data_IF_220505890814
#
_entry.id   IF_220505890814
#
_cell.length_a   1.000
_cell.length_b   1.000
_cell.length_c   1.000
_cell.angle_alpha   90.00
_cell.angle_beta   90.00
_cell.angle_gamma   90.00
#
_symmetry.space_group_name_H-M   'P 1'
#
loop_
_entity.id
_entity.type
_entity.pdbx_description
1 polymer ?
#
# COMPACT_ATOMS: atom_id res chain seq x y z
N UNK A 1 -99.96 -64.89 8.75
CA UNK A 1 -99.53 -64.30 7.62
C UNK A 1 -98.43 -64.61 6.79
N UNK A 2 -99.15 -65.12 5.07
CA UNK A 2 -98.34 -65.69 4.66
C UNK A 2 -97.89 -64.37 3.68
N UNK A 3 -96.88 -64.23 2.58
CA UNK A 3 -96.61 -64.90 1.87
C UNK A 3 -95.52 -65.77 1.55
N UNK A 4 -94.77 -66.71 1.04
CA UNK A 4 -94.16 -66.46 -0.79
C UNK A 4 -92.40 -66.43 -0.67
N UNK A 5 -91.41 -66.53 -1.20
CA UNK A 5 -91.71 -67.91 -2.40
C UNK A 5 -90.02 -68.00 -2.74
N UNK A 6 -89.77 -69.11 -3.29
CA UNK A 6 -88.67 -69.69 -3.65
C UNK A 6 -88.58 -69.23 -5.14
N UNK A 7 -86.73 -68.77 -5.22
CA UNK A 7 -86.34 -69.78 -6.40
C UNK A 7 -84.92 -69.68 -7.00
N UNK A 8 -84.40 -70.53 -6.73
CA UNK A 8 -82.84 -71.15 -7.67
C UNK A 8 -82.13 -69.93 -8.40
N UNK A 9 -80.81 -70.04 -8.66
CA UNK A 9 -79.81 -70.21 -9.45
C UNK A 9 -79.89 -69.20 -10.65
N UNK A 10 -78.70 -68.63 -10.79
CA UNK A 10 -77.25 -69.42 -11.45
C UNK A 10 -75.76 -68.68 -11.41
N UNK A 11 -74.85 -68.99 -11.48
CA UNK A 11 -73.14 -68.36 -10.78
C UNK A 11 -73.16 -66.91 -12.71
N UNK A 12 -72.43 -66.63 -11.85
CA UNK A 12 -71.66 -65.85 -13.70
C UNK A 12 -69.69 -65.63 -12.90
N UNK A 13 -69.37 -65.71 -13.95
CA UNK A 13 -67.70 -65.34 -13.33
C UNK A 13 -67.51 -64.06 -13.42
N UNK A 14 -66.88 -63.20 -12.68
CA UNK A 14 -66.10 -62.29 -12.86
C UNK A 14 -64.97 -61.64 -13.47
N UNK A 15 -65.11 -61.63 -14.78
CA UNK A 15 -63.69 -61.00 -15.40
C UNK A 15 -63.40 -59.94 -15.09
N UNK A 16 -62.16 -59.80 -14.17
CA UNK A 16 -61.35 -58.68 -13.42
C UNK A 16 -60.38 -57.88 -14.55
N UNK A 17 -61.31 -56.61 -15.07
CA UNK A 17 -61.12 -55.56 -15.98
C UNK A 17 -60.24 -55.31 -15.35
N UNK A 18 -58.61 -55.31 -15.28
CA UNK A 18 -57.78 -54.08 -15.04
C UNK A 18 -57.38 -52.89 -15.65
N UNK A 19 -58.07 -51.55 -15.24
CA UNK A 19 -57.75 -50.37 -15.36
C UNK A 19 -56.37 -49.76 -15.08
N UNK A 20 -55.36 -49.85 -15.76
CA UNK A 20 -54.05 -48.94 -15.60
C UNK A 20 -54.31 -47.58 -15.82
N UNK A 21 -54.12 -46.97 -14.95
CA UNK A 21 -54.32 -45.76 -14.68
C UNK A 21 -52.86 -45.17 -14.55
N UNK A 22 -52.19 -44.94 -15.46
CA UNK A 22 -51.28 -43.61 -15.91
C UNK A 22 -51.60 -42.64 -14.97
N UNK A 23 -51.28 -42.30 -13.78
CA UNK A 23 -50.79 -40.68 -13.17
C UNK A 23 -49.98 -40.04 -13.96
N UNK A 24 -50.29 -39.77 -14.64
CA UNK A 24 -49.62 -38.36 -15.58
C UNK A 24 -49.34 -37.53 -14.45
N UNK A 25 -48.09 -37.27 -13.65
CA UNK A 25 -47.46 -36.14 -13.09
C UNK A 25 -47.24 -35.13 -13.84
N UNK A 26 -48.42 -34.43 -14.22
CA UNK A 26 -47.52 -33.16 -14.80
C UNK A 26 -47.58 -32.03 -14.10
N UNK A 27 -46.53 -32.06 -13.62
CA UNK A 27 -45.39 -30.86 -13.16
C UNK A 27 -45.13 -29.78 -13.96
N UNK A 28 -46.58 -28.68 -14.02
CA UNK A 28 -46.76 -27.03 -14.81
C UNK A 28 -45.35 -26.57 -14.28
N UNK A 29 -44.37 -26.88 -15.78
CA UNK A 29 -43.34 -25.75 -15.55
C UNK A 29 -43.75 -24.34 -15.16
N UNK A 30 -43.29 -24.18 -14.32
CA UNK A 30 -43.54 -22.41 -13.94
C UNK A 30 -43.02 -21.64 -15.17
N UNK A 31 -43.42 -20.40 -15.57
CA UNK A 31 -43.08 -19.35 -16.59
C UNK A 31 -41.54 -19.81 -16.71
N UNK A 32 -41.47 -19.74 -18.08
CA UNK A 32 -39.73 -20.02 -18.44
C UNK A 32 -39.59 -18.57 -18.67
N UNK A 33 -38.34 -18.38 -17.10
CA UNK A 33 -37.75 -17.33 -17.01
C UNK A 33 -37.09 -16.87 -18.71
N UNK A 34 -37.08 -15.61 -19.20
CA UNK A 34 -36.53 -15.42 -20.67
C UNK A 34 -36.18 -14.06 -20.47
N UNK A 35 -36.44 -13.35 -19.18
CA UNK A 35 -35.62 -11.71 -19.16
C UNK A 35 -33.77 -11.69 -19.27
N UNK A 36 -33.70 -11.09 -19.46
CA UNK A 36 -31.35 -11.15 -19.87
C UNK A 36 -31.68 -10.70 -18.32
N UNK A 37 -30.60 -11.07 -17.77
CA UNK A 37 -29.41 -10.60 -16.96
C UNK A 37 -28.94 -9.38 -17.44
N UNK A 38 -28.82 -8.57 -16.36
CA UNK A 38 -27.93 -6.83 -16.45
C UNK A 38 -26.86 -6.66 -15.22
N UNK A 39 -25.99 -6.40 -15.87
CA UNK A 39 -24.81 -5.76 -14.61
C UNK A 39 -25.43 -4.74 -14.15
N UNK A 40 -25.73 -4.63 -12.58
CA UNK A 40 -25.91 -3.45 -11.78
C UNK A 40 -24.53 -2.84 -11.10
N UNK A 41 -23.20 -3.66 -11.32
CA UNK A 41 -22.58 -2.86 -10.18
C UNK A 41 -21.15 -3.69 -10.60
N UNK A 42 -20.17 -2.63 -11.15
CA UNK A 42 -18.64 -3.53 -11.17
C UNK A 42 -17.55 -2.56 -10.34
N UNK A 43 -16.75 -3.44 -10.08
CA UNK A 43 -15.74 -2.94 -9.14
C UNK A 43 -14.20 -4.00 -9.92
N UNK A 44 -13.53 -2.92 -10.38
CA UNK A 44 -13.10 -1.66 -10.24
C UNK A 44 -13.75 -1.02 -11.44
N UNK A 45 -14.17 -0.18 -11.44
CA UNK A 45 -14.81 1.21 -12.95
C UNK A 45 -13.73 1.00 -14.15
N UNK A 46 -14.55 1.33 -15.15
CA UNK A 46 -13.59 1.68 -16.50
C UNK A 46 -13.11 2.92 -16.05
N UNK A 47 -11.94 2.98 -16.44
CA UNK A 47 -10.59 3.94 -15.86
C UNK A 47 -10.61 4.30 -14.68
N UNK A 48 -10.71 3.17 -13.46
CA UNK A 48 -10.25 3.48 -12.63
C UNK A 48 -8.61 3.15 -11.69
N UNK A 49 -8.14 4.12 -10.90
CA UNK A 49 -7.02 4.36 -10.56
C UNK A 49 -6.78 3.31 -9.39
N UNK A 50 -5.27 2.90 -8.70
CA UNK A 50 -5.25 2.63 -7.75
C UNK A 50 -5.61 0.96 -6.83
N UNK A 51 -5.74 0.53 -8.19
CA UNK A 51 -6.31 -0.94 -7.57
C UNK A 51 -5.25 -1.79 -6.86
N UNK A 52 -5.42 -2.35 -5.71
CA UNK A 52 -4.55 -2.72 -4.66
C UNK A 52 -4.43 -4.46 -4.81
N UNK A 53 -3.28 -4.96 -4.30
CA UNK A 53 -3.04 -6.25 -3.88
C UNK A 53 -3.77 -6.73 -3.22
N UNK A 54 -4.42 -8.25 -3.21
CA UNK A 54 -5.39 -8.60 -2.69
C UNK A 54 -6.97 -7.98 -2.84
N UNK A 55 -6.58 -6.66 -3.52
CA UNK A 55 -8.36 -6.45 -3.58
C UNK A 55 -8.77 -7.53 -4.71
N UNK A 56 -10.04 -7.78 -4.60
CA UNK A 56 -11.07 -8.17 -5.67
C UNK A 56 -11.96 -7.48 -6.22
N UNK A 57 -11.89 -7.85 -7.21
CA UNK A 57 -12.83 -7.71 -9.07
C UNK A 57 -14.23 -8.30 -8.26
N UNK A 58 -15.26 -7.32 -7.79
CA UNK A 58 -16.60 -7.85 -8.14
C UNK A 58 -17.68 -7.50 -9.04
N UNK A 59 -18.81 -7.97 -9.34
CA UNK A 59 -20.10 -7.74 -10.66
C UNK A 59 -20.59 -8.25 -9.98
N UNK A 60 -21.93 -7.06 -9.57
CA UNK A 60 -23.19 -7.49 -9.39
C UNK A 60 -23.99 -7.52 -10.69
N UNK A 61 -25.30 -8.30 -10.35
CA UNK A 61 -26.11 -8.83 -11.36
C UNK A 61 -27.83 -8.34 -11.09
N UNK A 62 -28.31 -8.24 -11.95
CA UNK A 62 -29.92 -7.86 -11.80
C UNK A 62 -30.30 -8.76 -10.80
N UNK A 63 -30.07 -10.41 -11.29
CA UNK A 63 -30.51 -11.92 -10.85
C UNK A 63 -29.55 -12.72 -10.71
N UNK A 64 -29.57 -13.98 -9.89
CA UNK A 64 -28.46 -14.93 -9.99
C UNK A 64 -28.38 -15.58 -11.05
N UNK A 65 -27.17 -15.91 -11.40
CA UNK A 65 -26.47 -16.14 -12.41
C UNK A 65 -25.93 -17.88 -12.56
N UNK A 66 -25.64 -18.62 -13.53
CA UNK A 66 -25.01 -19.54 -13.55
C UNK A 66 -23.58 -19.19 -13.47
N UNK A 67 -23.04 -20.06 -12.81
CA UNK A 67 -21.91 -19.77 -11.93
C UNK A 67 -20.75 -20.32 -13.27
N UNK A 68 -21.04 -21.42 -13.95
CA UNK A 68 -19.95 -21.76 -14.17
C UNK A 68 -19.67 -20.97 -15.68
N UNK A 69 -20.88 -20.94 -16.39
CA UNK A 69 -21.27 -20.02 -17.72
C UNK A 69 -20.81 -18.99 -17.54
N UNK A 70 -21.12 -17.83 -16.25
CA UNK A 70 -20.31 -16.54 -16.06
C UNK A 70 -18.62 -16.85 -15.46
N UNK A 71 -18.38 -18.07 -15.37
CA UNK A 71 -16.70 -17.96 -14.97
C UNK A 71 -16.45 -18.09 -16.48
N UNK A 72 -16.63 -18.79 -16.95
CA UNK A 72 -16.25 -19.26 -18.47
C UNK A 72 -16.08 -18.64 -19.50
N UNK A 73 -16.81 -17.34 -18.91
CA UNK A 73 -17.14 -16.28 -19.81
C UNK A 73 -16.02 -14.66 -19.16
N UNK A 74 -15.57 -14.93 -18.26
CA UNK A 74 -14.68 -14.01 -17.63
C UNK A 74 -13.26 -14.43 -18.23
N UNK A 75 -12.55 -13.19 -18.55
CA UNK A 75 -11.05 -13.23 -18.48
C UNK A 75 -10.41 -11.47 -17.79
N UNK A 76 -9.41 -11.61 -17.51
CA UNK A 76 -9.00 -10.33 -16.65
C UNK A 76 -7.74 -10.65 -17.13
N UNK A 77 -7.14 -9.71 -17.82
CA UNK A 77 -5.28 -9.25 -19.18
C UNK A 77 -4.77 -8.46 -18.13
N UNK A 78 -3.30 -8.52 -18.13
CA UNK A 78 -2.42 -7.44 -17.54
C UNK A 78 -2.10 -6.79 -19.09
N UNK A 79 -1.03 -6.07 -18.66
CA UNK A 79 -0.90 -4.51 -19.70
C UNK A 79 -0.97 -5.37 -21.08
N UNK A 80 -0.40 -6.65 -21.16
CA UNK A 80 0.72 -7.37 -22.31
C UNK A 80 -0.34 -8.29 -23.04
N UNK A 81 -1.78 -8.43 -22.30
CA UNK A 81 -2.65 -8.97 -22.92
C UNK A 81 -2.28 -10.29 -22.55
N UNK A 82 -1.79 -10.75 -21.35
CA UNK A 82 -1.84 -12.15 -20.90
C UNK A 82 -2.82 -12.07 -19.92
N UNK A 83 -3.31 -13.35 -20.05
CA UNK A 83 -4.58 -13.54 -18.84
C UNK A 83 -4.08 -13.61 -17.30
N UNK A 84 -4.64 -13.26 -16.91
CA UNK A 84 -4.38 -13.27 -15.57
C UNK A 84 -5.26 -14.22 -14.44
N UNK A 85 -4.58 -15.50 -13.73
CA UNK A 85 -5.47 -16.45 -12.75
C UNK A 85 -6.46 -15.61 -12.23
N UNK A 86 -7.49 -15.73 -11.38
CA UNK A 86 -8.49 -15.44 -10.62
C UNK A 86 -8.76 -16.54 -9.85
N UNK A 87 -9.39 -16.61 -8.47
CA UNK A 87 -10.36 -17.44 -8.06
C UNK A 87 -11.82 -16.57 -8.10
N UNK A 88 -13.03 -17.60 -8.14
CA UNK A 88 -14.12 -16.77 -7.89
C UNK A 88 -15.04 -17.26 -6.70
N UNK A 89 -15.57 -16.53 -6.38
CA UNK A 89 -16.44 -16.79 -5.41
C UNK A 89 -17.96 -15.92 -5.34
N UNK A 90 -18.71 -16.65 -5.01
CA UNK A 90 -20.03 -15.66 -5.33
C UNK A 90 -20.87 -15.35 -4.09
N UNK A 91 -21.94 -14.57 -3.67
CA UNK A 91 -22.60 -13.58 -3.08
C UNK A 91 -23.74 -13.58 -3.64
N UNK A 92 -24.60 -12.68 -2.27
CA UNK A 92 -25.62 -12.45 -2.82
C UNK A 92 -26.60 -13.29 -3.42
N UNK A 93 -26.83 -14.71 -3.07
CA UNK A 93 -27.80 -15.71 -3.39
C UNK A 93 -26.83 -15.75 -5.04
N UNK A 94 -26.02 -15.70 -5.33
CA UNK A 94 -25.62 -15.80 -6.68
C UNK A 94 -25.72 -14.35 -7.49
N UNK A 95 -26.02 -13.57 -7.17
CA UNK A 95 -25.92 -12.32 -8.07
C UNK A 95 -24.68 -11.41 -8.01
N UNK A 96 -23.95 -11.88 -7.03
CA UNK A 96 -22.19 -11.34 -6.93
C UNK A 96 -21.55 -12.38 -7.44
N UNK A 97 -20.73 -11.92 -8.60
CA UNK A 97 -19.36 -12.49 -8.69
C UNK A 97 -18.60 -12.02 -7.98
N UNK A 98 -17.61 -12.45 -7.00
CA UNK A 98 -15.98 -11.95 -6.22
C UNK A 98 -14.97 -12.62 -7.20
N UNK A 99 -14.39 -12.09 -7.81
CA UNK A 99 -13.19 -12.43 -8.78
C UNK A 99 -11.36 -11.89 -7.75
N UNK A 100 -11.02 -12.68 -7.33
CA UNK A 100 -9.76 -12.44 -6.87
C UNK A 100 -8.32 -13.24 -7.41
N UNK A 101 -7.42 -11.47 -8.02
CA UNK A 101 -6.59 -12.13 -8.39
C UNK A 101 -5.76 -13.64 -7.98
N UNK A 102 -5.65 -14.52 -8.36
CA UNK A 102 -4.77 -15.65 -7.50
C UNK A 102 -3.25 -15.08 -6.93
N UNK A 103 -2.23 -14.34 -7.87
CA UNK A 103 -1.20 -13.62 -7.85
C UNK A 103 -1.40 -12.58 -7.63
N UNK A 104 -0.60 -11.43 -6.78
CA UNK A 104 -0.84 -10.25 -6.64
C UNK A 104 -0.44 -9.40 -8.55
N UNK A 105 -1.01 -8.12 -8.07
CA UNK A 105 -1.37 -7.52 -9.48
C UNK A 105 0.23 -6.87 -9.30
N UNK A 106 0.17 -6.45 -10.01
CA UNK A 106 1.57 -5.87 -10.31
C UNK A 106 1.45 -4.19 -10.00
N UNK A 107 2.45 -3.71 -8.95
CA UNK A 107 2.41 -2.23 -9.19
C UNK A 107 3.29 -1.40 -9.97
N UNK A 108 3.01 -0.54 -10.59
CA UNK A 108 3.85 0.49 -11.70
C UNK A 108 5.35 0.60 -10.97
N UNK A 109 6.43 0.57 -11.59
CA UNK A 109 7.61 0.70 -10.74
C UNK A 109 8.15 2.05 -11.35
N UNK A 110 7.56 3.00 -11.96
CA UNK A 110 7.48 4.33 -12.15
C UNK A 110 6.18 4.80 -12.14
N UNK A 111 6.26 6.38 -12.30
CA UNK A 111 5.07 6.93 -12.85
C UNK A 111 3.93 6.70 -14.48
N UNK A 112 4.61 5.57 -15.16
CA UNK A 112 3.34 5.27 -15.62
C UNK A 112 2.37 4.50 -15.03
N UNK A 113 1.29 4.29 -15.97
CA UNK A 113 0.25 3.08 -15.29
C UNK A 113 0.22 1.96 -16.12
N UNK A 114 0.17 0.92 -15.10
CA UNK A 114 0.40 -0.20 -15.36
C UNK A 114 -1.28 -0.86 -15.75
N UNK A 115 -2.12 -1.21 -16.65
CA UNK A 115 -3.72 -1.49 -17.01
C UNK A 115 -3.76 -2.47 -16.89
N UNK A 116 -4.53 -3.25 -16.65
CA UNK A 116 -5.56 -4.38 -15.90
C UNK A 116 -6.46 -4.22 -17.18
N UNK A 117 -7.31 -5.22 -18.45
CA UNK A 117 -8.55 -5.52 -18.91
C UNK A 117 -9.49 -6.12 -18.26
N UNK A 118 -10.28 -6.59 -17.60
CA UNK A 118 -11.47 -6.94 -17.46
C UNK A 118 -12.82 -7.28 -18.76
N UNK A 119 -12.91 -8.43 -19.14
CA UNK A 119 -14.03 -8.66 -19.80
C UNK A 119 -14.63 -9.91 -19.32
N UNK A 120 -16.26 -8.96 -19.45
CA UNK A 120 -16.94 -10.69 -19.35
C UNK A 120 -18.02 -10.46 -20.51
N UNK A 121 -18.05 -11.69 -21.42
CA UNK A 121 -18.49 -11.93 -22.84
C UNK A 121 -20.24 -11.96 -22.22
N UNK A 122 -20.74 -11.98 -23.38
CA UNK A 122 -22.49 -12.14 -23.70
C UNK A 122 -22.52 -13.83 -23.30
N UNK A 123 -21.46 -14.68 -23.49
CA UNK A 123 -21.18 -16.04 -22.73
C UNK A 123 -22.03 -16.35 -21.21
N UNK A 124 -21.85 -15.08 -20.28
CA UNK A 124 -22.45 -15.13 -19.00
C UNK A 124 -23.95 -15.13 -19.45
N UNK A 125 -24.38 -15.76 -18.40
CA UNK A 125 -26.00 -16.50 -18.54
C UNK A 125 -26.41 -16.53 -17.20
N UNK A 126 -27.60 -15.96 -16.86
CA UNK A 126 -28.30 -16.57 -15.53
C UNK A 126 -28.85 -18.06 -15.81
N UNK A 127 -29.56 -18.47 -14.71
CA UNK A 127 -29.56 -19.81 -14.22
C UNK A 127 -31.08 -20.74 -15.17
N UNK A 128 -31.50 -19.82 -16.11
CA UNK A 128 -32.72 -20.25 -17.30
C UNK A 128 -31.88 -20.16 -18.34
N UNK A 129 -30.46 -19.84 -18.14
CA UNK A 129 -29.75 -19.80 -19.69
C UNK A 129 -29.83 -18.41 -20.67
N UNK A 130 -30.72 -17.33 -19.78
CA UNK A 130 -30.46 -16.26 -20.94
C UNK A 130 -29.26 -15.28 -20.99
N UNK A 131 -28.79 -15.00 -22.13
CA UNK A 131 -27.16 -14.50 -22.22
C UNK A 131 -27.26 -12.93 -21.51
N UNK A 132 -26.34 -12.18 -21.30
CA UNK A 132 -25.91 -11.17 -21.08
C UNK A 132 -26.37 -10.62 -22.15
N UNK A 133 -26.97 -9.26 -22.54
CA UNK A 133 -27.12 -8.61 -23.79
C UNK A 133 -26.19 -7.72 -24.27
N UNK A 134 -25.30 -7.85 -23.30
CA UNK A 134 -23.54 -7.04 -23.39
C UNK A 134 -22.96 -7.35 -22.61
N UNK A 135 -21.69 -7.71 -23.20
CA UNK A 135 -20.87 -7.81 -22.43
C UNK A 135 -20.09 -6.56 -22.00
N UNK A 136 -19.16 -6.95 -20.57
CA UNK A 136 -18.18 -5.84 -20.02
C UNK A 136 -17.13 -5.68 -20.51
N UNK A 137 -16.50 -4.83 -21.37
CA UNK A 137 -14.94 -4.38 -21.17
C UNK A 137 -14.35 -3.28 -20.44
N UNK A 138 -13.78 -3.75 -19.35
CA UNK A 138 -13.08 -2.47 -18.48
C UNK A 138 -11.39 -2.62 -18.31
N UNK A 139 -11.20 -1.01 -18.13
CA UNK A 139 -9.69 -0.95 -17.96
C UNK A 139 -9.58 -0.44 -16.71
N UNK A 140 -8.43 -0.48 -15.56
CA UNK A 140 -8.14 0.06 -14.95
C UNK A 140 -6.94 -0.18 -14.57
N UNK A 141 -6.05 0.70 -13.43
CA UNK A 141 -4.92 0.42 -13.02
C UNK A 141 -4.96 0.55 -11.93
N UNK A 142 -3.92 -0.29 -11.58
CA UNK A 142 -2.75 -0.48 -10.45
C UNK A 142 -1.85 1.02 -9.79
N UNK A 143 -1.62 0.83 -8.36
CA UNK A 143 -0.83 1.46 -7.73
C UNK A 143 0.75 2.05 -8.62
N UNK A 144 0.77 3.16 -8.73
CA UNK A 144 1.94 3.49 -9.29
C UNK A 144 3.14 3.82 -8.48
N UNK A 145 4.23 3.93 -8.52
CA UNK A 145 5.61 4.44 -7.87
C UNK A 145 5.96 5.74 -8.70
N UNK A 146 5.81 6.90 -7.43
CA UNK A 146 6.54 8.08 -8.03
C UNK A 146 7.66 8.56 -6.94
N UNK A 147 8.46 9.13 -7.57
CA UNK A 147 9.56 10.14 -6.96
C UNK A 147 9.33 11.18 -6.24
N UNK A 148 9.34 11.80 -4.60
CA UNK A 148 9.30 13.19 -4.64
C UNK A 148 10.78 13.72 -3.84
N UNK A 149 11.26 14.76 -3.88
CA UNK A 149 12.42 15.35 -3.58
C UNK A 149 12.09 16.22 -3.01
N UNK A 150 12.45 16.27 -1.45
CA UNK A 150 11.67 16.97 -0.37
C UNK A 150 13.71 17.87 0.11
N UNK A 151 13.48 19.16 -0.01
CA UNK A 151 15.20 20.22 0.65
C UNK A 151 14.91 20.11 1.81
N UNK A 152 15.98 20.20 2.70
CA UNK A 152 16.06 20.62 4.12
C UNK A 152 15.17 22.02 4.25
N UNK A 153 14.76 22.00 4.87
CA UNK A 153 14.23 23.43 5.44
C UNK A 153 15.23 23.87 6.73
N UNK A 154 15.19 25.93 6.45
CA UNK A 154 15.88 26.21 7.03
C UNK A 154 16.21 26.13 8.97
N UNK A 155 15.32 25.13 9.43
CA UNK A 155 15.59 25.16 10.34
C UNK A 155 16.76 23.58 10.90
N UNK A 156 17.45 23.70 10.11
CA UNK A 156 18.14 22.39 10.35
C UNK A 156 19.75 23.35 10.71
N UNK A 157 20.63 22.77 11.16
CA UNK A 157 21.52 23.19 11.78
C UNK A 157 22.53 22.22 12.67
N UNK A 158 23.64 23.16 13.77
CA UNK A 158 23.90 22.30 14.77
C UNK A 158 23.63 22.76 16.07
N UNK A 159 23.65 21.61 17.21
CA UNK A 159 23.55 22.09 18.33
C UNK A 159 25.04 21.39 19.38
N UNK A 160 25.25 21.81 19.89
CA UNK A 160 26.43 21.67 20.86
C UNK A 160 26.26 21.58 22.45
N UNK A 161 27.11 21.02 22.64
CA UNK A 161 26.62 19.80 24.36
C UNK A 161 27.18 21.52 25.42
N UNK A 162 26.11 21.75 26.24
CA UNK A 162 26.12 22.84 26.58
C UNK A 162 25.01 23.74 26.61
N UNK A 163 24.42 23.53 25.71
CA UNK A 163 22.90 24.40 25.64
C UNK A 163 23.05 25.43 24.98
N UNK A 164 24.30 25.40 23.73
CA UNK A 164 24.09 26.63 22.61
C UNK A 164 24.02 25.96 21.64
N UNK A 165 22.85 26.07 20.84
CA UNK A 165 22.77 26.06 19.12
C UNK A 165 23.19 26.99 18.51
N UNK A 166 23.66 26.78 17.28
CA UNK A 166 24.12 27.49 16.06
C UNK A 166 22.76 27.09 15.21
N UNK A 167 21.52 27.90 14.89
CA UNK A 167 20.66 27.66 14.16
C UNK A 167 20.89 29.26 13.56
N UNK A 168 21.74 28.97 12.04
CA UNK A 168 22.45 29.98 11.41
C UNK A 168 21.61 29.75 9.74
N UNK A 169 21.06 31.09 9.78
CA UNK A 169 19.50 31.29 8.60
C UNK A 169 20.97 32.00 7.89
N UNK A 170 22.57 31.28 7.70
CA UNK A 170 23.51 32.38 7.08
C UNK A 170 25.09 31.14 6.81
N UNK A 171 24.81 30.18 7.53
CA UNK A 171 26.01 29.33 7.10
C UNK A 171 26.00 28.08 6.61
N UNK A 172 26.13 27.76 5.45
CA UNK A 172 26.19 27.05 4.45
C UNK A 172 27.02 25.56 5.08
N UNK A 173 27.49 25.23 6.25
CA UNK A 173 27.90 24.18 7.14
C UNK A 173 27.20 23.36 8.28
N UNK A 174 27.17 22.31 8.38
CA UNK A 174 27.15 21.98 9.92
C UNK A 174 27.91 21.31 10.15
N UNK A 175 28.53 21.06 11.65
CA UNK A 175 29.51 20.25 12.16
C UNK A 175 28.81 18.83 12.68
N UNK A 176 29.92 17.93 12.92
CA UNK A 176 29.09 16.73 13.68
C UNK A 176 30.62 16.01 14.06
N UNK A 177 30.53 15.95 15.36
CA UNK A 177 31.84 15.25 15.92
C UNK A 177 31.97 15.87 17.45
N UNK A 178 33.32 16.50 17.46
CA UNK A 178 33.56 17.51 18.60
C UNK A 178 34.66 18.59 18.39
N UNK A 179 34.82 19.54 18.91
CA UNK A 179 35.81 20.81 18.78
C UNK A 179 37.07 20.73 20.01
N UNK A 180 37.85 21.41 19.25
CA UNK A 180 38.88 21.73 20.00
C UNK A 180 38.78 22.31 21.47
N UNK A 181 37.84 22.52 21.70
CA UNK A 181 37.30 22.77 23.19
C UNK A 181 36.51 21.48 23.80
N UNK A 182 36.68 20.22 23.40
CA UNK A 182 36.30 18.83 23.92
C UNK A 182 34.76 18.93 23.72
N UNK A 183 33.98 19.56 22.93
CA UNK A 183 32.35 20.15 22.85
C UNK A 183 31.90 19.34 21.75
N UNK A 184 31.05 18.55 21.98
CA UNK A 184 30.26 18.21 21.43
C UNK A 184 29.23 18.79 20.00
N UNK A 185 29.11 18.38 18.88
CA UNK A 185 28.40 18.48 18.30
C UNK A 185 27.62 18.17 17.63
N UNK A 186 26.10 17.87 17.71
CA UNK A 186 25.25 17.24 16.79
C UNK A 186 24.89 17.93 15.25
N UNK A 187 24.58 17.57 14.65
CA UNK A 187 23.94 18.03 12.91
C UNK A 187 22.60 17.53 13.23
N UNK A 188 21.67 18.59 12.78
CA UNK A 188 20.05 18.19 12.49
C UNK A 188 19.76 18.80 11.39
N UNK A 189 19.04 18.28 10.66
CA UNK A 189 18.01 18.32 9.19
C UNK A 189 16.38 18.26 9.69
N UNK A 190 15.40 18.98 8.64
CA UNK A 190 14.10 19.02 8.34
C UNK A 190 13.88 19.24 7.10
N UNK A 191 12.49 18.42 7.00
CA UNK A 191 12.05 18.02 5.80
C UNK A 191 10.55 18.02 5.60
N UNK A 192 9.97 19.13 5.31
CA UNK A 192 8.71 19.63 5.50
C UNK A 192 7.43 18.26 4.17
N UNK A 193 6.84 17.34 5.24
CA UNK A 193 5.82 16.46 4.15
C UNK A 193 4.80 16.78 3.49
N UNK A 194 4.84 18.14 3.48
CA UNK A 194 4.03 19.06 2.58
C UNK A 194 3.51 18.90 1.15
N UNK A 195 5.40 18.35 0.76
CA UNK A 195 5.89 18.35 -0.35
C UNK A 195 5.15 16.75 -1.16
N UNK A 196 4.76 15.67 0.01
CA UNK A 196 3.79 14.77 -0.41
C UNK A 196 2.38 14.85 -0.55
N UNK A 197 1.65 14.18 -1.87
CA UNK A 197 0.60 14.59 -2.40
C UNK A 197 -0.47 13.68 -1.24
N UNK A 198 -1.68 13.95 -1.36
CA UNK A 198 -2.85 13.93 0.29
C UNK A 198 -3.40 12.52 -0.44
N UNK A 199 -3.13 12.15 -1.82
CA UNK A 199 -3.58 10.31 -2.39
C UNK A 199 -2.25 9.76 -1.90
N UNK A 200 -1.02 9.67 -1.64
CA UNK A 200 0.01 8.81 -1.11
C UNK A 200 -1.03 7.58 -0.34
N UNK A 201 -0.66 6.63 -0.85
CA UNK A 201 -1.11 5.25 -0.28
C UNK A 201 -0.63 4.42 0.52
N UNK A 202 1.44 4.44 0.41
CA UNK A 202 1.80 4.14 0.91
C UNK A 202 3.45 4.39 0.69
N UNK A 203 4.13 4.47 1.54
CA UNK A 203 5.83 5.29 1.55
C UNK A 203 6.45 3.29 0.86
N UNK A 204 7.05 3.78 -0.05
CA UNK A 204 7.90 2.56 -1.00
C UNK A 204 9.10 2.27 -0.48
N UNK A 205 9.88 3.68 -0.43
CA UNK A 205 11.12 3.63 0.38
C UNK A 205 11.32 5.27 0.12
N UNK A 206 12.29 5.77 1.68
CA UNK A 206 12.96 6.62 2.13
C UNK A 206 13.91 6.70 1.74
N UNK A 207 15.10 8.18 1.19
CA UNK A 207 16.21 7.74 1.48
C UNK A 207 16.55 9.28 1.54
N UNK A 208 17.87 9.58 2.93
CA UNK A 208 18.31 10.62 3.53
C UNK A 208 19.58 10.86 2.21
N UNK A 209 19.70 12.09 1.66
CA UNK A 209 21.47 12.90 1.12
C UNK A 209 21.62 13.80 1.63
N UNK A 210 23.07 13.51 1.69
CA UNK A 210 23.73 15.13 2.04
C UNK A 210 25.17 15.06 1.88
N UNK A 211 25.54 15.96 1.39
CA UNK A 211 27.07 16.24 0.98
C UNK A 211 27.88 16.64 2.23
N UNK A 212 28.92 15.96 2.33
CA UNK A 212 29.94 16.46 3.12
C UNK A 212 30.91 17.28 1.93
N UNK A 213 31.40 17.76 3.02
CA UNK A 213 32.51 19.32 2.36
C UNK A 213 34.00 18.50 2.61
N UNK A 214 33.89 17.82 4.04
CA UNK A 214 35.19 17.23 4.76
C UNK A 214 35.03 16.30 6.01
N UNK A 215 36.71 16.15 6.26
CA UNK A 215 37.11 16.14 7.84
C UNK A 215 38.31 16.49 8.12
N UNK A 216 37.47 17.36 9.46
CA UNK A 216 38.70 17.71 10.17
C UNK A 216 39.16 16.36 11.21
N UNK A 217 40.48 16.30 11.57
CA UNK A 217 41.12 15.28 12.37
C UNK A 217 40.88 13.74 12.16
N UNK A 218 39.61 13.30 13.28
CA UNK A 218 40.07 11.51 12.64
C UNK A 218 38.67 11.03 13.18
N UNK A 219 37.64 11.85 12.74
CA UNK A 219 36.32 11.16 14.08
C UNK A 219 35.68 9.71 14.21
N UNK A 220 35.99 9.05 13.05
CA UNK A 220 35.67 7.82 12.96
C UNK A 220 36.80 6.94 13.80
N UNK A 221 38.05 7.25 13.97
CA UNK A 221 38.44 6.40 14.75
C UNK A 221 38.13 6.65 16.46
N UNK A 222 38.14 8.19 17.08
CA UNK A 222 38.41 8.69 18.26
C UNK A 222 36.99 8.96 18.97
N UNK A 223 35.75 9.15 17.75
CA UNK A 223 34.24 9.19 18.57
C UNK A 223 33.56 7.95 18.26
N UNK A 224 33.68 6.83 18.33
CA UNK A 224 33.50 5.06 18.23
C UNK A 224 33.27 4.60 17.15
N UNK A 225 33.94 5.08 16.09
CA UNK A 225 33.81 4.12 14.85
C UNK A 225 32.50 4.94 14.09
N UNK A 226 31.16 4.78 14.40
CA UNK A 226 29.98 5.22 13.88
C UNK A 226 29.60 6.56 13.88
N UNK A 227 29.44 6.97 12.45
CA UNK A 227 27.97 7.85 12.41
C UNK A 227 27.24 7.86 12.56
N UNK A 228 25.70 7.78 13.44
CA UNK A 228 24.85 7.39 13.71
C UNK A 228 23.18 8.44 13.16
N UNK A 229 22.98 7.98 11.96
CA UNK A 229 21.62 9.07 12.10
C UNK A 229 20.47 8.58 13.21
N UNK A 230 19.98 9.14 14.16
CA UNK A 230 18.80 9.31 15.08
C UNK A 230 17.64 9.72 14.09
N UNK A 231 16.59 9.20 14.35
CA UNK A 231 15.24 10.10 13.86
C UNK A 231 14.54 11.06 14.99
N UNK A 232 14.51 11.91 15.36
CA UNK A 232 14.43 13.05 16.41
C UNK A 232 12.84 13.76 15.81
N UNK A 233 12.38 14.48 16.97
CA UNK A 233 10.93 15.26 16.63
C UNK A 233 11.80 16.31 17.52
N UNK A 234 11.74 17.55 16.87
CA UNK A 234 12.71 19.25 18.08
C UNK A 234 11.36 20.14 17.42
N UNK A 235 10.21 19.68 16.72
CA UNK A 235 8.89 20.52 16.84
C UNK A 235 9.08 21.87 15.03
N UNK A 236 9.43 23.11 15.57
CA UNK A 236 9.08 24.14 15.04
C UNK A 236 10.39 24.89 14.68
N UNK A 237 11.45 24.76 15.71
CA UNK A 237 12.63 25.24 15.63
C UNK A 237 13.67 24.75 16.80
N UNK A 238 14.90 24.94 15.52
CA UNK A 238 16.15 24.01 16.50
C UNK A 238 16.51 24.75 17.39
N UNK A 239 16.59 24.31 18.73
CA UNK A 239 17.34 24.97 19.76
C UNK A 239 18.44 24.34 20.88
N UNK A 240 18.49 24.94 21.83
CA UNK A 240 20.15 24.16 22.66
C UNK A 240 19.32 23.21 23.52
N UNK A 241 18.49 23.30 23.65
CA UNK A 241 17.62 21.86 24.39
C UNK A 241 17.30 20.46 23.80
N UNK A 242 17.71 20.85 22.41
CA UNK A 242 17.76 19.48 21.28
C UNK A 242 18.82 19.06 21.38
N UNK A 243 19.63 19.14 21.66
CA UNK A 243 21.16 18.34 22.08
C UNK A 243 20.66 17.08 23.00
N UNK A 244 19.91 16.82 24.04
CA UNK A 244 19.49 15.80 24.95
C UNK A 244 18.24 15.05 24.71
N UNK A 245 17.47 15.05 22.93
CA UNK A 245 16.49 14.70 22.89
C UNK A 245 16.65 13.58 22.60
N UNK A 246 16.12 12.52 23.04
CA UNK A 246 16.22 11.43 22.67
C UNK A 246 15.24 10.83 21.20
N UNK A 247 16.25 9.90 20.67
CA UNK A 247 15.38 9.55 19.18
C UNK A 247 13.75 9.18 19.71
N UNK A 248 12.97 9.14 18.50
CA UNK A 248 11.87 8.65 18.39
C UNK A 248 11.90 7.46 18.70
N UNK A 249 10.92 6.12 18.89
CA UNK A 249 10.93 4.98 18.84
C UNK A 249 9.09 4.40 18.16
N UNK A 250 10.32 3.20 17.80
CA UNK A 250 9.00 2.09 16.95
C UNK A 250 8.14 1.67 17.60
N UNK A 251 7.28 0.63 17.35
CA UNK A 251 6.28 0.27 18.35
C UNK A 251 6.53 -1.03 19.50
N UNK A 252 7.96 -1.16 18.51
CA UNK A 252 7.92 -2.57 19.67
C UNK A 252 9.45 -1.81 21.06
N UNK A 253 9.45 -0.25 21.02
CA UNK A 253 10.09 0.47 21.83
C UNK A 253 11.57 0.69 21.79
N UNK A 254 12.11 0.50 20.83
CA UNK A 254 13.35 0.39 20.24
C UNK A 254 13.45 1.89 19.82
N UNK A 255 14.91 2.56 19.92
CA UNK A 255 15.21 3.74 19.67
C UNK A 255 15.19 3.88 18.17
N UNK A 256 14.76 4.60 17.23
CA UNK A 256 15.05 4.71 15.99
C UNK A 256 16.18 5.60 15.38
N UNK A 257 17.21 4.74 15.42
CA UNK A 257 18.63 4.89 15.33
C UNK A 257 19.23 4.03 14.06
N UNK A 258 20.10 4.43 13.30
CA UNK A 258 21.12 4.01 12.15
C UNK A 258 22.33 4.22 12.43
N UNK A 259 23.12 2.73 12.25
CA UNK A 259 24.40 3.05 11.58
C UNK A 259 24.66 4.14 10.55
N UNK A 260 24.93 4.90 10.21
CA UNK A 260 25.32 5.60 8.72
C UNK A 260 26.71 5.39 8.06
N UNK A 261 26.85 5.49 8.66
CA UNK A 261 28.33 5.08 8.17
C UNK A 261 30.06 4.96 9.02
N UNK A 262 30.67 4.37 9.14
CA UNK A 262 31.96 4.25 9.17
C UNK A 262 33.00 5.11 8.66
N UNK A 263 32.90 5.75 7.66
CA UNK A 263 33.88 6.74 7.00
C UNK A 263 33.91 7.59 5.95
N UNK A 264 32.80 8.38 5.64
CA UNK A 264 32.81 9.33 4.81
C UNK A 264 33.77 11.01 5.05
N UNK A 265 34.22 11.16 3.91
CA UNK A 265 34.96 12.14 3.36
C UNK A 265 34.44 13.03 2.69
N UNK A 266 34.76 13.08 1.47
CA UNK A 266 33.78 14.69 0.98
C UNK A 266 32.98 13.94 -0.24
N UNK A 267 32.00 14.30 -0.60
CA UNK A 267 30.82 14.22 -1.88
C UNK A 267 29.51 14.05 -0.89
N UNK A 268 28.48 13.45 -2.10
CA UNK A 268 27.57 12.96 -1.51
C UNK A 268 27.43 11.78 -0.96
N UNK A 269 26.57 11.52 0.23
CA UNK A 269 26.53 10.30 0.54
C UNK A 269 24.93 9.87 0.83
N UNK A 270 24.44 8.61 1.09
CA UNK A 270 22.58 8.25 1.19
C UNK A 270 23.38 7.75 1.98
N UNK A 271 21.52 7.73 3.32
CA UNK A 271 21.01 6.58 3.84
C UNK A 271 19.96 6.38 3.95
N UNK A 272 20.23 5.42 3.63
CA UNK A 272 18.46 4.52 3.26
C UNK A 272 17.78 3.75 4.47
N UNK A 273 16.66 3.13 4.30
CA UNK A 273 15.84 2.45 5.29
C UNK A 273 15.28 3.27 6.16
N UNK A 274 14.77 4.36 5.86
CA UNK A 274 13.60 5.69 6.22
C UNK A 274 12.64 5.22 6.27
N UNK A 275 11.91 4.55 5.13
CA UNK A 275 10.53 3.92 4.88
C UNK A 275 9.56 3.95 5.73
N UNK A 276 10.10 3.11 7.20
CA UNK A 276 9.33 3.48 8.52
C UNK A 276 9.00 4.66 9.26
N UNK A 277 10.12 5.22 9.33
CA UNK A 277 10.41 6.68 10.17
C UNK A 277 9.31 7.47 9.50
N UNK A 278 9.74 7.96 7.96
CA UNK A 278 8.59 8.71 6.93
C UNK A 278 6.74 7.69 7.72
N UNK A 279 7.10 6.65 7.43
CA UNK A 279 5.34 6.41 7.44
C UNK A 279 5.06 6.94 9.12
N UNK A 280 5.61 5.97 10.27
CA UNK A 280 5.68 6.55 11.41
C UNK A 280 5.13 8.62 11.65
N UNK A 281 5.78 8.83 11.01
CA UNK A 281 5.54 10.82 11.09
C UNK A 281 4.35 10.99 10.05
N UNK A 282 4.01 10.04 8.97
CA UNK A 282 3.14 10.53 8.15
C UNK A 282 1.22 9.64 9.28
N UNK A 283 1.35 8.78 9.79
CA UNK A 283 0.54 7.88 11.10
C UNK A 283 0.44 9.29 12.07
N UNK A 284 1.53 9.23 12.65
CA UNK A 284 1.38 10.50 13.70
C UNK A 284 0.91 11.98 13.40
N UNK A 285 0.78 12.24 11.98
CA UNK A 285 0.04 13.77 11.68
C UNK A 285 1.40 14.86 11.41
N UNK A 286 2.35 14.33 11.57
CA UNK A 286 3.29 14.82 11.60
C UNK A 286 3.72 15.46 10.73
N UNK A 287 4.16 17.12 10.50
CA UNK A 287 4.17 17.60 9.13
C UNK A 287 5.95 17.73 8.92
N UNK A 288 6.64 17.24 9.20
CA UNK A 288 8.06 16.53 9.06
C UNK A 288 8.64 15.75 9.58
N UNK A 289 9.48 14.97 8.72
CA UNK A 289 10.56 14.02 9.34
C UNK A 289 11.83 14.89 9.89
N UNK A 290 12.24 14.21 10.70
CA UNK A 290 13.68 15.54 11.64
C UNK A 290 14.65 14.29 11.68
N UNK A 291 15.65 14.77 11.31
CA UNK A 291 16.78 13.56 11.61
C UNK A 291 18.09 14.18 12.18
N UNK A 292 19.04 13.62 13.26
CA UNK A 292 19.78 14.42 13.72
C UNK A 292 21.07 13.29 13.54
N UNK A 293 21.99 13.64 13.01
CA UNK A 293 23.67 13.35 12.83
C UNK A 293 24.31 13.12 13.88
N UNK A 294 24.82 12.01 14.66
CA UNK A 294 25.68 12.54 15.42
C UNK A 294 26.87 11.08 15.86
N UNK A 295 28.05 11.34 15.99
CA UNK A 295 29.39 9.98 16.56
C UNK A 295 28.44 9.58 17.61
N UNK A 296 29.03 8.10 18.09
CA UNK A 296 28.45 6.68 18.85
C UNK A 296 28.96 7.76 20.15
N UNK A 297 30.71 8.03 20.62
CA UNK A 297 30.62 8.99 21.17
C UNK A 297 31.03 10.48 21.17
N UNK A 298 30.77 10.95 22.11
CA UNK A 298 30.15 12.85 22.13
C UNK A 298 31.90 13.39 22.22
N UNK A 299 32.86 12.73 22.37
CA UNK A 299 34.58 13.90 22.41
C UNK A 299 35.62 12.44 22.89
N UNK A 300 36.40 12.57 22.42
CA UNK A 300 37.59 11.84 23.07
C UNK A 300 38.40 12.10 23.84
N UNK A 301 38.30 13.77 24.14
CA UNK A 301 39.07 14.32 25.32
C UNK A 301 40.20 15.47 24.97
N UNK A 302 41.01 15.26 23.58
CA UNK A 302 42.25 15.30 23.30
C UNK A 302 42.46 16.92 22.76
N UNK A 303 41.33 17.41 22.89
CA UNK A 303 41.63 18.87 23.10
C UNK A 303 42.16 19.36 20.96
N UNK A 304 41.69 18.55 20.41
CA UNK A 304 41.67 18.65 18.89
C UNK A 304 40.49 18.47 18.21
N UNK A 305 40.32 18.87 17.22
CA UNK A 305 38.97 19.27 15.92
C UNK A 305 38.63 17.41 15.49
N UNK A 306 37.83 16.47 15.83
CA UNK A 306 37.43 16.05 14.90
C UNK A 306 35.98 15.60 14.97
N UNK A 307 35.33 16.17 13.41
CA UNK A 307 34.54 16.76 12.85
C UNK A 307 34.07 16.23 11.67
N UNK A 308 33.24 15.83 10.95
CA UNK A 308 32.54 16.06 9.83
C UNK A 308 31.76 16.65 9.48
N UNK A 309 32.05 17.71 8.38
CA UNK A 309 31.51 18.81 8.59
C UNK A 309 30.48 18.46 6.55
N UNK A 310 29.36 18.83 6.67
CA UNK A 310 28.02 18.64 6.06
C UNK A 310 27.55 19.94 5.55
N UNK A 311 26.66 19.57 4.56
CA UNK A 311 26.00 21.26 4.09
C UNK A 311 24.60 21.25 4.72
N UNK A 312 24.29 22.28 5.26
CA UNK A 312 23.10 22.84 5.10
C UNK A 312 22.04 23.31 3.73
N UNK A 313 21.07 24.04 4.48
CA UNK A 313 19.70 24.18 3.65
C UNK A 313 20.33 25.47 2.66
N UNK A 314 20.95 26.02 3.05
CA UNK A 314 21.68 27.42 2.44
C UNK A 314 22.28 27.24 1.60
N UNK A 315 23.21 26.11 1.54
CA UNK A 315 23.60 25.77 0.96
C UNK A 315 23.28 26.53 -0.99
N UNK A 316 24.04 26.60 -1.73
CA UNK A 316 23.76 26.96 -3.11
C UNK A 316 23.88 25.96 -4.43
N UNK A 317 24.67 24.81 -3.56
CA UNK A 317 24.70 23.82 -4.78
C UNK A 317 24.62 22.24 -4.51
N UNK A 318 24.62 22.41 -2.71
CA UNK A 318 24.57 21.02 -2.61
C UNK A 318 23.60 20.65 -0.95
N UNK A 319 22.25 21.54 -1.55
CA UNK A 319 21.51 21.15 -0.60
C UNK A 319 20.85 19.50 0.05
N UNK A 320 20.99 19.28 1.47
CA UNK A 320 20.80 18.36 1.85
C UNK A 320 19.54 18.01 1.41
N UNK A 321 18.92 16.72 1.07
CA UNK A 321 17.16 16.19 0.69
C UNK A 321 17.13 15.00 1.05
N UNK A 322 15.68 15.22 1.12
CA UNK A 322 15.08 13.28 1.27
C UNK A 322 14.62 13.00 -0.30
N UNK A 323 14.89 11.85 -0.83
CA UNK A 323 13.90 11.29 -1.55
C UNK A 323 13.11 10.19 -1.05
N UNK A 324 12.02 10.76 -1.62
CA UNK A 324 10.49 9.72 -1.14
C UNK A 324 10.16 8.70 -2.10
N UNK A 325 10.08 7.83 -2.43
CA UNK A 325 9.69 6.64 -3.47
C UNK A 325 8.40 6.36 -2.58
N UNK A 326 7.24 6.45 -3.61
CA UNK A 326 6.12 6.70 -2.94
C UNK A 326 4.84 6.01 -3.96
N UNK A 327 3.86 5.18 -3.46
CA UNK A 327 2.66 4.38 -4.02
C UNK A 327 1.49 5.76 -4.22
N UNK A 328 1.19 5.67 -5.69
CA UNK A 328 -0.25 6.46 -5.66
C UNK A 328 -1.23 6.11 -7.00
N UNK A 329 -2.51 6.28 -6.79
CA UNK A 329 -2.83 5.59 -8.11
C UNK A 329 -2.76 5.99 -9.07
#
# INVERSE_FOLDING_TARGET
MMPMLQNRMPWIPFALLTLLVLAACGSNPGPTDTDPPTVISVFPQDGYHGFKRGQAITIGFSEPMDAAATEGAFQLLDSAGAPVAVSFSWEDEGRRLVAAPVDPVAYSADASYTNYRLLLSTGAKDKAGNPLAQGLDVTFSTLRRVTATLTSEAIDGMVFSGSSHLTYDDLDHIWVGDRDTNRCVYGYFSFALTGLPEDLEEVYDARFFAYATGVEGTPYNDLGGWLLLDHVDYGDSLDGSDFDLAPLSDPDNNPETLQASDGWSTGWFVVGNLQRWLQGDLDAGRNRIQLRYRFADCTDGDGSHDTLHLTSAESSSNQPYLEVDYLVP
#
